data_IF_202888968889
#
_entry.id   IF_202888968889
#
_cell.length_a   1.000
_cell.length_b   1.000
_cell.length_c   1.000
_cell.angle_alpha   90.00
_cell.angle_beta   90.00
_cell.angle_gamma   90.00
#
_symmetry.space_group_name_H-M   'P 1'
#
loop_
_entity.id
_entity.type
_entity.pdbx_description
1 polymer ?
#
# COMPACT_ATOMS: atom_id res chain seq x y z
N UNK A 1 19.04 19.45 -8.52
CA UNK A 1 17.94 19.80 -9.38
C UNK A 1 17.20 18.67 -9.60
N UNK A 2 17.93 17.90 -10.58
CA UNK A 2 17.74 17.28 -11.19
C UNK A 2 16.96 15.65 -9.99
N UNK A 3 17.91 15.45 -9.12
CA UNK A 3 17.38 14.20 -8.27
C UNK A 3 15.85 14.79 -7.61
N UNK A 4 15.97 15.80 -7.08
CA UNK A 4 14.90 16.80 -6.30
C UNK A 4 13.46 16.20 -7.02
N UNK A 5 13.18 16.56 -8.51
CA UNK A 5 12.41 16.52 -9.39
C UNK A 5 12.40 14.83 -9.50
N UNK A 6 13.00 14.01 -9.54
CA UNK A 6 12.52 12.55 -9.54
C UNK A 6 12.08 11.84 -8.48
N UNK A 7 12.55 12.64 -7.36
CA UNK A 7 11.47 12.24 -6.12
C UNK A 7 10.19 12.95 -6.51
N UNK A 8 10.22 13.63 -6.71
CA UNK A 8 8.86 14.26 -6.27
C UNK A 8 7.79 13.76 -7.76
N UNK A 9 8.54 13.82 -8.83
CA UNK A 9 7.66 12.83 -9.93
C UNK A 9 7.58 10.95 -9.25
N UNK A 10 7.93 10.50 -8.63
CA UNK A 10 8.03 9.21 -7.94
C UNK A 10 7.11 9.26 -6.44
N UNK A 11 6.88 10.82 -6.06
CA UNK A 11 6.03 10.57 -4.94
C UNK A 11 4.75 10.76 -5.72
N UNK A 12 4.57 11.38 -7.22
CA UNK A 12 3.45 11.65 -7.88
C UNK A 12 2.91 10.37 -8.21
N UNK A 13 3.59 9.12 -8.30
CA UNK A 13 3.74 7.94 -9.26
C UNK A 13 3.82 7.81 -10.33
N UNK A 14 4.35 8.82 -11.10
CA UNK A 14 4.68 8.78 -12.60
C UNK A 14 5.10 7.51 -13.02
N UNK A 15 5.15 7.19 -14.37
CA UNK A 15 5.45 5.74 -14.76
C UNK A 15 7.06 6.28 -14.46
N UNK A 16 8.23 5.40 -14.62
CA UNK A 16 9.63 5.49 -14.32
C UNK A 16 10.06 5.71 -15.66
N UNK A 17 9.60 5.31 -16.82
CA UNK A 17 9.95 5.48 -18.41
C UNK A 17 9.81 7.12 -18.73
N UNK A 18 8.16 7.54 -18.15
CA UNK A 18 8.33 9.01 -18.48
C UNK A 18 9.17 9.76 -17.72
N UNK A 19 9.48 9.25 -16.50
CA UNK A 19 10.68 10.49 -15.88
C UNK A 19 11.87 10.03 -16.27
N UNK A 20 11.76 8.63 -16.71
CA UNK A 20 13.50 8.83 -17.24
C UNK A 20 13.50 10.01 -18.11
N UNK A 21 12.67 10.01 -19.64
CA UNK A 21 12.74 10.81 -20.54
C UNK A 21 12.48 12.13 -20.16
N UNK A 22 12.11 12.72 -18.81
CA UNK A 22 11.71 14.24 -18.73
C UNK A 22 12.83 14.53 -17.77
N UNK A 23 13.70 13.47 -16.97
CA UNK A 23 14.85 14.08 -16.03
C UNK A 23 16.25 13.54 -16.96
N UNK A 24 16.47 12.70 -18.25
CA UNK A 24 17.54 12.49 -18.74
C UNK A 24 18.22 12.08 -18.04
N UNK A 25 18.04 11.14 -17.17
CA UNK A 25 18.24 9.40 -16.25
C UNK A 25 18.16 8.19 -17.17
N UNK A 26 19.28 7.02 -16.56
CA UNK A 26 18.47 5.96 -16.37
C UNK A 26 17.40 5.23 -16.25
N UNK A 27 16.72 4.66 -16.75
CA UNK A 27 15.62 3.56 -16.24
C UNK A 27 16.12 2.97 -14.78
N UNK A 28 17.43 1.90 -14.81
CA UNK A 28 18.11 1.43 -13.38
C UNK A 28 18.10 2.90 -12.57
N UNK A 29 18.90 4.21 -12.67
CA UNK A 29 18.93 5.02 -11.76
C UNK A 29 17.46 5.31 -10.88
N UNK A 30 16.34 5.81 -11.76
CA UNK A 30 14.78 5.57 -11.25
C UNK A 30 14.58 4.62 -10.47
N UNK A 31 14.61 3.41 -10.95
CA UNK A 31 14.77 2.29 -10.03
C UNK A 31 15.39 1.80 -9.09
N UNK A 32 16.63 2.61 -8.77
CA UNK A 32 17.29 2.57 -7.57
C UNK A 32 16.73 3.80 -6.76
N UNK A 33 16.21 4.56 -7.12
CA UNK A 33 15.15 5.94 -6.41
C UNK A 33 14.11 4.94 -6.04
N UNK A 34 13.33 4.52 -6.73
CA UNK A 34 12.30 3.56 -6.28
C UNK A 34 12.45 2.61 -4.85
N UNK A 35 13.57 1.72 -4.98
CA UNK A 35 13.94 1.02 -4.22
C UNK A 35 14.48 1.82 -2.92
N UNK A 36 15.25 2.59 -2.85
CA UNK A 36 15.90 3.34 -1.69
C UNK A 36 14.61 4.21 -1.16
N UNK A 37 13.61 4.34 -1.75
CA UNK A 37 12.52 5.20 -0.81
C UNK A 37 11.95 4.40 -0.62
N UNK A 38 11.55 2.89 -1.08
CA UNK A 38 10.72 2.09 -0.42
C UNK A 38 11.31 1.37 1.12
N UNK A 39 12.65 1.31 1.35
CA UNK A 39 13.47 0.99 1.94
C UNK A 39 13.53 2.35 2.94
N UNK A 40 13.78 3.48 2.90
CA UNK A 40 13.31 4.71 3.89
C UNK A 40 11.71 4.04 4.36
N UNK A 41 10.82 4.48 3.89
CA UNK A 41 9.30 4.15 4.29
C UNK A 41 9.16 2.98 4.89
N UNK A 42 9.61 1.88 4.51
CA UNK A 42 9.43 0.37 5.30
C UNK A 42 10.20 0.46 6.53
N UNK A 43 11.65 1.33 6.95
CA UNK A 43 12.10 1.40 7.93
C UNK A 43 11.39 2.42 9.10
N UNK A 44 10.45 3.65 8.20
CA UNK A 44 10.01 4.27 9.18
C UNK A 44 8.82 3.70 9.78
N UNK A 45 7.83 2.92 8.81
CA UNK A 45 6.89 1.75 9.69
C UNK A 45 7.72 0.84 10.49
N UNK A 46 8.53 0.31 10.23
CA UNK A 46 9.34 -1.25 11.56
C UNK A 46 9.43 0.16 12.52
N UNK A 47 10.14 1.20 12.72
CA UNK A 47 10.38 1.78 13.66
C UNK A 47 8.95 2.17 14.44
N UNK A 48 7.56 2.86 13.94
CA UNK A 48 6.49 3.08 14.52
C UNK A 48 6.02 1.76 14.80
N UNK A 49 5.86 0.88 14.45
CA UNK A 49 5.73 -0.10 15.17
C UNK A 49 6.33 -1.02 16.75
N UNK A 50 7.28 -0.54 16.55
CA UNK A 50 7.93 -0.50 17.58
C UNK A 50 7.67 0.17 18.99
N UNK A 51 7.28 1.11 18.75
CA UNK A 51 6.74 2.35 19.83
C UNK A 51 5.54 2.59 19.43
N UNK A 52 4.79 1.84 19.10
CA UNK A 52 3.14 2.30 19.13
C UNK A 52 2.39 0.56 18.47
N UNK A 53 3.00 -0.61 19.32
CA UNK A 53 2.53 -2.08 19.06
C UNK A 53 0.78 -1.79 19.45
N UNK A 54 0.54 -0.99 20.84
CA UNK A 54 -0.99 -1.35 20.66
C UNK A 54 -1.79 0.07 20.15
N UNK A 55 -1.54 0.17 19.51
CA UNK A 55 -2.75 1.86 18.67
C UNK A 55 -3.50 0.92 17.71
N UNK A 56 -4.48 1.27 17.46
CA UNK A 56 -5.80 1.32 16.25
C UNK A 56 -5.30 1.80 15.37
N UNK A 57 -4.60 1.34 14.04
CA UNK A 57 -4.02 1.96 12.82
C UNK A 57 -4.76 1.94 11.69
N UNK A 58 -5.27 3.08 11.53
CA UNK A 58 -5.92 3.49 9.85
C UNK A 58 -4.88 3.87 8.91
N UNK A 59 -4.82 3.22 7.58
CA UNK A 59 -3.91 3.79 6.33
C UNK A 59 -5.06 3.78 5.37
N UNK A 60 -4.30 4.08 4.36
CA UNK A 60 -5.09 3.63 3.21
C UNK A 60 -3.46 3.67 2.03
N UNK A 61 -2.98 3.13 1.39
CA UNK A 61 -2.43 3.29 0.29
C UNK A 61 -2.54 4.88 -0.52
N UNK A 62 -1.59 5.22 -1.15
CA UNK A 62 -2.08 5.97 -2.10
C UNK A 62 -2.59 5.76 -3.32
N UNK A 63 -3.79 5.84 -3.67
CA UNK A 63 -4.05 5.51 -5.16
C UNK A 63 -3.76 6.53 -6.34
N UNK A 64 -3.63 6.50 -7.53
CA UNK A 64 -3.21 6.93 -8.66
C UNK A 64 -4.29 7.80 -8.88
N UNK A 65 -5.81 7.47 -8.98
CA UNK A 65 -6.85 8.02 -9.34
C UNK A 65 -7.47 9.41 -9.06
N UNK A 66 -6.91 9.81 -7.78
CA UNK A 66 -7.18 10.83 -6.55
C UNK A 66 -6.59 12.11 -7.43
N UNK A 67 -7.72 13.07 -7.33
CA UNK A 67 -7.46 14.16 -7.79
C UNK A 67 -6.74 15.22 -6.67
N UNK A 68 -5.71 15.54 -7.11
CA UNK A 68 -4.68 16.49 -5.82
C UNK A 68 -5.01 16.96 -4.68
N UNK A 69 -6.36 17.53 -5.15
CA UNK A 69 -7.19 18.38 -4.06
C UNK A 69 -8.10 17.85 -3.32
N UNK A 70 -8.32 16.43 -3.93
CA UNK A 70 -9.40 15.67 -3.14
C UNK A 70 -8.85 15.01 -2.22
N UNK A 71 -7.32 14.80 -2.30
CA UNK A 71 -6.47 13.38 -1.34
C UNK A 71 -5.84 14.51 -0.54
N UNK A 72 -5.98 16.18 -0.83
CA UNK A 72 -5.18 16.79 0.44
C UNK A 72 -6.24 17.14 1.32
N UNK A 73 -7.29 17.54 0.72
CA UNK A 73 -8.69 17.50 1.84
C UNK A 73 -8.97 16.26 2.51
N UNK A 74 -8.86 15.33 1.88
CA UNK A 74 -9.10 13.64 2.63
C UNK A 74 -7.97 13.44 3.68
N UNK A 75 -7.06 13.84 3.37
CA UNK A 75 -5.83 13.58 4.10
C UNK A 75 -5.43 15.01 5.47
N UNK A 76 -6.32 15.97 5.07
CA UNK A 76 -6.28 17.25 6.19
C UNK A 76 -7.36 16.46 7.44
N UNK A 77 -8.44 16.04 6.70
CA UNK A 77 -9.90 15.50 7.50
C UNK A 77 -9.28 14.51 8.26
N UNK A 78 -8.69 13.35 7.56
CA UNK A 78 -8.29 12.25 8.19
C UNK A 78 -7.40 12.52 9.72
N UNK A 79 -6.27 14.05 9.19
CA UNK A 79 -5.44 14.24 10.43
C UNK A 79 -6.11 14.77 11.49
N UNK A 80 -7.29 15.65 10.89
CA UNK A 80 -7.42 16.40 12.37
C UNK A 80 -8.72 15.24 12.57
N UNK A 81 -9.14 13.91 12.99
CA UNK A 81 -10.13 13.13 13.16
C UNK A 81 -9.50 12.17 13.50
N UNK A 82 -8.77 11.71 13.45
CA UNK A 82 -7.86 10.04 13.37
C UNK A 82 -6.32 10.34 14.44
N UNK A 83 -6.74 10.24 15.74
CA UNK A 83 -5.18 9.83 16.43
C UNK A 83 -3.52 9.59 16.07
N UNK A 84 -3.89 8.53 14.64
CA UNK A 84 -2.80 7.69 14.35
C UNK A 84 -3.08 7.53 12.66
N UNK A 85 -3.45 8.86 12.47
CA UNK A 85 -3.54 9.00 10.55
C UNK A 85 -2.02 8.87 10.34
N UNK A 86 -1.69 7.73 9.00
CA UNK A 86 -0.51 7.59 8.29
C UNK A 86 -0.65 8.59 7.53
N UNK A 87 -0.06 9.68 7.33
CA UNK A 87 0.17 10.68 5.68
C UNK A 87 0.40 9.97 4.77
N UNK A 88 -0.04 10.36 3.58
CA UNK A 88 0.50 9.83 2.17
C UNK A 88 1.67 9.46 1.72
N UNK A 89 2.91 9.83 2.51
CA UNK A 89 4.21 9.66 2.33
C UNK A 89 4.92 8.77 3.26
N UNK A 90 4.03 8.45 4.36
CA UNK A 90 4.38 7.10 5.68
C UNK A 90 4.40 5.77 4.99
N UNK A 91 4.03 5.35 4.03
CA UNK A 91 3.36 3.97 3.38
C UNK A 91 4.63 3.77 2.61
N UNK A 92 5.24 2.55 2.34
CA UNK A 92 6.10 2.41 1.48
C UNK A 92 5.61 2.10 0.04
N UNK A 93 5.87 2.76 -1.04
CA UNK A 93 5.05 3.20 -2.45
C UNK A 93 5.36 1.74 -3.03
N UNK A 94 3.99 1.63 -3.73
CA UNK A 94 3.99 0.44 -4.70
C UNK A 94 4.04 -0.86 -3.84
N UNK A 95 4.03 -0.74 -2.61
CA UNK A 95 4.07 -2.20 -1.84
C UNK A 95 2.56 -3.01 -1.49
N UNK A 96 2.03 -3.28 -2.70
CA UNK A 96 0.87 -4.37 -2.28
C UNK A 96 0.83 -5.48 -1.10
N UNK A 97 2.13 -6.24 -1.93
CA UNK A 97 2.52 -7.18 -0.69
C UNK A 97 3.25 -6.78 0.40
N UNK A 98 2.60 -5.76 1.51
CA UNK A 98 2.81 -5.31 2.40
C UNK A 98 1.23 -5.32 3.21
N UNK A 99 0.27 -4.88 2.14
CA UNK A 99 -1.40 -4.49 2.85
C UNK A 99 -2.12 -5.92 3.03
N UNK A 100 -2.68 -5.98 3.73
CA UNK A 100 -3.54 -7.09 3.72
C UNK A 100 -4.58 -7.26 2.95
N UNK A 101 -5.07 -6.01 2.66
CA UNK A 101 -6.13 -6.09 1.62
C UNK A 101 -5.60 -6.86 0.10
N UNK A 102 -4.70 -6.40 -0.20
CA UNK A 102 -4.02 -6.35 -1.33
C UNK A 102 -3.41 -7.91 -1.23
N UNK A 103 -2.46 -8.21 -0.45
CA UNK A 103 -1.84 -9.23 -0.23
C UNK A 103 -2.59 -10.75 0.28
N UNK A 104 -3.61 -10.91 0.81
CA UNK A 104 -4.82 -11.83 1.44
C UNK A 104 -6.37 -11.86 1.27
N UNK A 105 -6.77 -10.34 1.81
CA UNK A 105 -7.98 -10.37 1.44
C UNK A 105 -8.79 -10.64 0.25
N UNK A 106 -8.32 -10.16 -0.48
CA UNK A 106 -8.90 -9.51 -1.42
C UNK A 106 -8.85 -11.06 -3.14
N UNK A 107 -7.42 -12.11 -2.51
CA UNK A 107 -7.22 -13.58 -3.48
C UNK A 107 -8.36 -14.46 -2.44
N UNK A 108 -8.58 -14.22 -1.09
CA UNK A 108 -9.39 -15.29 -0.42
C UNK A 108 -10.96 -14.85 -0.97
N UNK A 109 -11.56 -13.73 -0.97
CA UNK A 109 -12.55 -13.25 -1.72
C UNK A 109 -12.74 -13.90 -3.16
N UNK A 110 -11.81 -13.24 -4.11
CA UNK A 110 -11.73 -13.92 -5.66
C UNK A 110 -12.21 -15.58 -5.52
N UNK A 111 -10.80 -16.23 -4.87
CA UNK A 111 -10.94 -17.62 -4.76
C UNK A 111 -12.31 -18.25 -3.76
N UNK A 112 -13.13 -17.69 -3.53
CA UNK A 112 -14.35 -18.10 -2.73
C UNK A 112 -15.45 -17.59 -4.07
N UNK A 113 -15.53 -16.77 -4.68
CA UNK A 113 -16.14 -15.79 -5.39
C UNK A 113 -16.40 -16.67 -7.01
N UNK A 114 -15.13 -16.79 -7.13
CA UNK A 114 -14.70 -17.74 -8.47
C UNK A 114 -15.39 -18.86 -8.50
N UNK A 115 -15.76 -19.56 -7.67
CA UNK A 115 -16.19 -20.87 -7.47
C UNK A 115 -17.44 -21.39 -7.93
N UNK A 116 -18.14 -20.66 -8.37
CA UNK A 116 -19.51 -20.54 -8.84
C UNK A 116 -19.83 -19.01 -9.76
N UNK A 117 -20.39 -19.98 -11.09
CA UNK A 117 -20.79 -18.48 -12.13
C UNK A 117 -22.22 -17.60 -11.70
N UNK A 118 -22.35 -16.33 -11.50
CA UNK A 118 -22.70 -15.26 -11.21
C UNK A 118 -23.80 -14.48 -11.83
N UNK A 119 -25.12 -15.17 -12.19
CA UNK A 119 -26.17 -14.64 -12.92
C UNK A 119 -26.39 -13.12 -13.21
N UNK A 120 -25.85 -12.67 -12.53
CA UNK A 120 -25.98 -10.95 -12.04
C UNK A 120 -25.02 -10.43 -11.15
N UNK A 121 -24.98 -8.98 -11.17
CA UNK A 121 -23.80 -8.34 -10.40
C UNK A 121 -24.04 -8.75 -9.19
N UNK A 122 -25.84 -8.38 -8.85
CA UNK A 122 -26.16 -7.91 -7.36
C UNK A 122 -25.94 -9.73 -6.94
N UNK A 123 -25.94 -10.98 -7.47
CA UNK A 123 -25.79 -12.06 -7.01
C UNK A 123 -23.99 -11.82 -6.59
N UNK A 124 -23.47 -11.59 -7.47
CA UNK A 124 -22.10 -11.22 -7.58
C UNK A 124 -21.73 -11.09 -5.83
N UNK A 125 -22.59 -9.40 -5.46
CA UNK A 125 -21.96 -9.11 -4.36
C UNK A 125 -23.05 -9.57 -3.08
N UNK A 126 -23.61 -10.13 -3.37
CA UNK A 126 -24.52 -10.73 -2.56
C UNK A 126 -23.32 -11.94 -2.13
N UNK A 127 -22.92 -12.92 -2.78
CA UNK A 127 -21.44 -13.56 -2.53
C UNK A 127 -20.28 -12.90 -2.17
N UNK A 128 -19.75 -11.94 -2.18
CA UNK A 128 -18.79 -11.19 -1.46
C UNK A 128 -19.45 -10.67 -0.49
N UNK A 129 -20.56 -10.63 0.11
CA UNK A 129 -20.69 -10.02 1.40
C UNK A 129 -20.79 -11.47 2.05
N UNK A 130 -21.49 -12.25 1.93
CA UNK A 130 -21.28 -13.47 2.73
C UNK A 130 -20.15 -13.83 2.36
N UNK A 131 -19.40 -14.29 2.27
CA UNK A 131 -18.12 -14.52 2.22
C UNK A 131 -17.09 -13.48 2.94
N UNK A 132 -16.91 -11.88 3.09
CA UNK A 132 -16.74 -11.28 4.06
C UNK A 132 -17.41 -11.67 5.44
N UNK A 133 -18.55 -11.77 5.54
CA UNK A 133 -19.09 -12.12 6.70
C UNK A 133 -18.79 -13.72 7.45
N UNK A 134 -18.23 -14.43 6.60
CA UNK A 134 -17.61 -15.86 6.98
C UNK A 134 -16.40 -15.77 7.21
N UNK A 135 -15.58 -14.33 6.61
CA UNK A 135 -14.34 -14.60 6.80
C UNK A 135 -13.66 -14.90 8.47
N UNK A 136 -13.03 -15.83 8.47
CA UNK A 136 -12.69 -16.08 10.06
C UNK A 136 -11.63 -14.96 11.10
N UNK A 137 -11.57 -14.67 12.10
CA UNK A 137 -11.25 -13.53 12.64
C UNK A 137 -9.62 -14.11 13.11
N UNK A 138 -9.42 -15.19 12.85
CA UNK A 138 -8.14 -15.79 12.98
C UNK A 138 -7.22 -15.44 11.78
N UNK A 139 -8.27 -15.87 10.74
CA UNK A 139 -7.56 -15.06 9.38
C UNK A 139 -6.99 -14.21 9.24
N UNK A 140 -8.02 -13.07 9.79
CA UNK A 140 -7.70 -11.53 9.95
C UNK A 140 -6.50 -11.24 10.33
N UNK A 141 -6.78 -11.73 11.67
CA UNK A 141 -5.60 -11.85 13.23
C UNK A 141 -4.19 -11.71 12.53
N UNK A 142 -4.11 -13.17 11.24
CA UNK A 142 -2.77 -13.52 10.66
C UNK A 142 -2.61 -12.57 9.46
N UNK A 143 -3.41 -12.27 8.90
CA UNK A 143 -2.90 -11.00 7.56
C UNK A 143 -2.58 -9.88 8.53
N UNK A 144 -3.23 -9.14 9.58
CA UNK A 144 -2.68 -8.25 9.85
C UNK A 144 -1.66 -8.69 10.66
N UNK A 145 -1.27 -9.45 11.28
CA UNK A 145 0.03 -9.52 12.14
C UNK A 145 0.85 -10.10 11.24
N UNK A 146 1.42 -10.71 9.98
CA UNK A 146 1.90 -10.87 8.62
C UNK A 146 2.77 -9.65 8.20
N UNK A 147 2.13 -8.03 8.33
CA UNK A 147 2.49 -6.37 8.03
C UNK A 147 4.01 -6.96 8.27
N UNK A 148 4.20 -6.84 9.51
CA UNK A 148 5.52 -6.70 10.02
C UNK A 148 6.66 -7.58 9.85
N UNK A 149 6.10 -9.02 9.60
CA UNK A 149 7.61 -9.96 8.87
C UNK A 149 7.30 -9.47 7.44
N UNK A 150 6.60 -8.64 6.31
CA UNK A 150 6.71 -8.78 4.88
C UNK A 150 7.69 -7.18 5.04
N UNK A 151 7.43 -6.16 6.02
CA UNK A 151 8.11 -4.84 6.14
C UNK A 151 9.71 -5.12 6.65
N UNK A 152 10.07 -6.11 7.24
CA UNK A 152 11.46 -7.06 7.25
C UNK A 152 11.77 -7.21 6.69
N UNK A 153 11.10 -8.12 5.79
CA UNK A 153 11.39 -8.74 4.43
C UNK A 153 11.88 -7.64 3.61
N UNK A 154 11.07 -6.92 3.36
CA UNK A 154 11.67 -5.53 2.51
C UNK A 154 12.63 -4.66 2.58
N UNK A 155 13.27 -4.97 4.01
CA UNK A 155 14.59 -3.89 4.98
C UNK A 155 15.59 -5.14 4.50
N UNK A 156 15.12 -6.33 4.28
CA UNK A 156 16.10 -7.57 4.65
C UNK A 156 16.77 -7.20 2.61
N UNK A 157 15.82 -7.55 2.12
CA UNK A 157 16.07 -6.63 -0.02
C UNK A 157 16.23 -5.80 0.23
N UNK A 158 16.60 -4.69 1.37
CA UNK A 158 17.15 -3.74 0.65
C UNK A 158 16.04 -2.42 -0.48
N UNK A 159 14.91 -2.55 0.22
CA UNK A 159 13.82 -2.16 -0.48
C UNK A 159 13.38 -2.38 -2.11
N UNK A 160 13.86 -4.29 -2.24
CA UNK A 160 13.39 -4.88 -3.60
C UNK A 160 12.15 -5.80 -2.97
N UNK A 161 11.55 -6.17 -4.10
CA UNK A 161 10.45 -7.13 -3.88
C UNK A 161 10.34 -8.24 -3.18
N UNK A 162 9.62 -8.29 -2.73
CA UNK A 162 9.18 -9.87 -1.44
C UNK A 162 8.00 -10.47 -2.38
N UNK A 163 8.42 -11.80 -1.78
CA UNK A 163 7.08 -12.96 -1.74
C UNK A 163 6.20 -13.28 -0.60
#
# INVERSE_FOLDING_TARGET
>A
MKRQRAIDLLCAQVDPKVIMTQIKVSLATVYNMRKARRLERAKKVLNFFKHNGDTVKIYSDKKIFTVGAVLKKAQELCKGNMAFFWPADFWPSSSPDVNPLDFAVWGFLEGKTTKTSHTSVEALKATITKEWDNMSEDFIKTSCASVRPRIEAIIRNNGGHIE
#
